data_IF_296473653516
#
_entry.id   IF_296473653516
#
_cell.length_a   1.000
_cell.length_b   1.000
_cell.length_c   1.000
_cell.angle_alpha   90.00
_cell.angle_beta   90.00
_cell.angle_gamma   90.00
#
_symmetry.space_group_name_H-M   'P 1'
#
loop_
_entity.id
_entity.type
_entity.pdbx_description
1 polymer ?
#
# COMPACT_ATOMS: atom_id res chain seq x y z
N UNK A 1 60.07 -60.88 -39.10
CA UNK A 1 58.95 -61.13 -38.13
C UNK A 1 59.04 -60.72 -36.75
N UNK A 2 58.01 -59.39 -36.29
CA UNK A 2 58.89 -58.77 -35.04
C UNK A 2 58.37 -59.54 -33.79
N UNK A 3 59.10 -59.52 -32.90
CA UNK A 3 59.33 -59.88 -31.41
C UNK A 3 58.23 -59.67 -30.72
N UNK A 4 57.10 -60.38 -29.90
CA UNK A 4 56.40 -60.56 -28.65
C UNK A 4 57.16 -60.21 -27.52
N UNK A 5 57.37 -59.59 -26.90
CA UNK A 5 58.46 -59.17 -25.54
C UNK A 5 56.93 -59.29 -24.73
N UNK A 6 57.26 -60.57 -23.29
CA UNK A 6 56.05 -60.39 -22.73
C UNK A 6 55.63 -59.00 -22.09
N UNK A 7 54.41 -58.91 -21.79
CA UNK A 7 53.51 -57.42 -21.35
C UNK A 7 54.29 -57.46 -19.73
N UNK A 8 54.46 -56.16 -19.37
CA UNK A 8 55.27 -56.20 -18.40
C UNK A 8 54.05 -55.34 -17.59
N UNK A 9 53.41 -56.81 -17.02
CA UNK A 9 52.54 -56.43 -16.09
C UNK A 9 52.23 -55.43 -15.08
N UNK A 10 53.46 -55.20 -14.59
CA UNK A 10 53.16 -54.25 -13.44
C UNK A 10 53.65 -52.62 -14.02
N UNK A 11 53.96 -52.68 -15.06
CA UNK A 11 53.86 -51.48 -15.67
C UNK A 11 52.26 -50.66 -15.80
N UNK A 12 51.83 -52.25 -16.23
CA UNK A 12 50.21 -52.15 -17.01
C UNK A 12 49.13 -51.75 -15.42
N UNK A 13 49.46 -52.15 -14.84
CA UNK A 13 49.13 -51.98 -13.20
C UNK A 13 49.02 -50.85 -12.87
N UNK A 14 50.17 -50.37 -13.08
CA UNK A 14 50.48 -48.89 -12.23
C UNK A 14 49.63 -47.89 -13.07
N UNK A 15 49.53 -48.11 -14.75
CA UNK A 15 48.78 -47.56 -15.59
C UNK A 15 47.86 -47.23 -15.20
N UNK A 16 46.63 -48.31 -14.78
CA UNK A 16 45.59 -48.56 -14.44
C UNK A 16 44.74 -48.15 -12.94
N UNK A 17 45.65 -47.97 -12.26
CA UNK A 17 45.80 -47.28 -10.72
C UNK A 17 45.75 -46.35 -10.75
N UNK A 18 46.49 -44.81 -11.55
CA UNK A 18 46.84 -43.90 -12.01
C UNK A 18 45.53 -43.11 -13.09
N UNK A 19 45.20 -44.37 -13.64
CA UNK A 19 44.36 -43.90 -15.04
C UNK A 19 42.48 -43.84 -13.21
N UNK A 20 42.57 -45.01 -12.84
CA UNK A 20 41.95 -44.96 -11.89
C UNK A 20 41.64 -43.94 -10.40
N UNK A 21 42.77 -43.43 -10.30
CA UNK A 21 43.06 -42.05 -9.65
C UNK A 21 42.51 -40.55 -10.50
N UNK A 22 43.31 -40.43 -11.68
CA UNK A 22 42.58 -39.55 -12.51
C UNK A 22 40.90 -39.66 -13.00
N UNK A 23 40.36 -40.75 -12.93
CA UNK A 23 38.81 -40.56 -13.32
C UNK A 23 37.93 -40.48 -11.62
N UNK A 24 38.49 -40.93 -10.86
CA UNK A 24 37.88 -40.30 -9.27
C UNK A 24 38.56 -39.15 -9.27
N UNK A 25 39.57 -38.60 -9.22
CA UNK A 25 39.64 -37.09 -9.32
C UNK A 25 38.90 -36.22 -10.24
N UNK A 26 38.73 -36.41 -11.40
CA UNK A 26 37.73 -35.59 -12.45
C UNK A 26 36.76 -35.77 -12.63
N UNK A 27 35.99 -36.91 -11.22
CA UNK A 27 34.64 -37.32 -10.78
C UNK A 27 33.96 -36.10 -9.73
N UNK A 28 34.92 -36.33 -8.74
CA UNK A 28 34.69 -35.46 -7.49
C UNK A 28 34.51 -34.20 -7.59
N UNK A 29 36.07 -33.91 -8.86
CA UNK A 29 35.51 -32.22 -9.46
C UNK A 29 34.39 -31.92 -10.56
N UNK A 30 33.60 -32.94 -10.99
CA UNK A 30 32.45 -32.89 -11.76
C UNK A 30 31.17 -32.57 -10.55
N UNK A 31 31.32 -33.64 -9.42
CA UNK A 31 30.15 -33.32 -8.29
C UNK A 31 30.49 -31.64 -8.13
N UNK A 32 31.70 -31.54 -7.50
CA UNK A 32 31.74 -30.21 -6.96
C UNK A 32 31.12 -28.87 -8.11
N UNK A 33 31.81 -29.09 -8.91
CA UNK A 33 30.87 -28.12 -10.24
C UNK A 33 29.38 -28.38 -9.56
N UNK A 34 28.71 -29.86 -9.77
CA UNK A 34 27.80 -30.11 -10.05
C UNK A 34 26.99 -29.26 -8.80
N UNK A 35 27.32 -29.39 -7.50
CA UNK A 35 26.74 -28.60 -6.46
C UNK A 35 27.07 -27.21 -6.16
N UNK A 36 27.90 -26.65 -6.60
CA UNK A 36 28.13 -24.82 -7.22
C UNK A 36 27.04 -24.62 -7.83
N UNK A 37 27.32 -25.71 -9.00
CA UNK A 37 25.72 -24.54 -9.71
C UNK A 37 24.29 -25.15 -9.61
N UNK A 38 24.34 -25.96 -8.70
CA UNK A 38 23.24 -26.37 -8.20
C UNK A 38 22.79 -25.46 -6.69
N UNK A 39 23.69 -24.73 -5.81
CA UNK A 39 23.75 -23.43 -5.10
C UNK A 39 23.40 -21.96 -5.28
N UNK A 40 24.33 -22.13 -6.51
CA UNK A 40 23.59 -20.90 -7.24
C UNK A 40 23.00 -20.71 -8.33
N UNK A 41 21.47 -22.04 -8.51
CA UNK A 41 20.55 -21.76 -8.85
C UNK A 41 19.76 -21.72 -7.84
N UNK A 42 19.90 -22.17 -6.67
CA UNK A 42 18.91 -21.86 -5.64
C UNK A 42 18.95 -20.42 -4.81
N UNK A 43 20.12 -19.69 -5.18
CA UNK A 43 20.59 -18.62 -4.38
C UNK A 43 19.76 -17.42 -5.70
N UNK A 44 19.92 -18.28 -6.73
CA UNK A 44 19.23 -16.92 -8.40
C UNK A 44 17.60 -17.39 -7.78
N UNK A 45 16.98 -18.49 -7.67
CA UNK A 45 15.85 -18.76 -7.59
C UNK A 45 15.03 -18.05 -5.90
N UNK A 46 15.89 -17.51 -5.47
CA UNK A 46 15.45 -17.41 -4.02
C UNK A 46 15.53 -15.88 -4.31
N UNK A 47 16.59 -15.18 -5.03
CA UNK A 47 16.54 -13.54 -5.33
C UNK A 47 15.37 -13.12 -6.26
N UNK A 48 15.03 -14.15 -6.74
CA UNK A 48 13.93 -13.96 -8.19
C UNK A 48 12.50 -14.43 -7.04
N UNK A 49 12.25 -15.04 -6.26
CA UNK A 49 11.14 -15.21 -5.40
C UNK A 49 11.38 -13.88 -4.75
N UNK A 50 12.10 -13.35 -3.82
CA UNK A 50 12.43 -12.17 -3.02
C UNK A 50 11.82 -10.68 -3.88
N UNK A 51 12.49 -10.43 -5.13
CA UNK A 51 12.09 -9.56 -5.81
C UNK A 51 10.68 -9.68 -6.39
N UNK A 52 10.09 -10.85 -7.00
CA UNK A 52 8.73 -11.09 -7.05
C UNK A 52 7.71 -10.39 -6.29
N UNK A 53 8.26 -10.85 -4.95
CA UNK A 53 7.57 -10.37 -3.42
C UNK A 53 7.21 -8.75 -3.41
N UNK A 54 8.70 -8.08 -3.61
CA UNK A 54 8.58 -6.92 -3.25
C UNK A 54 8.12 -6.01 -4.37
N UNK A 55 8.06 -6.47 -5.42
CA UNK A 55 7.23 -5.95 -6.37
C UNK A 55 5.63 -5.99 -6.21
N UNK A 56 5.24 -7.30 -5.76
CA UNK A 56 4.10 -7.91 -5.44
C UNK A 56 3.67 -6.50 -4.49
N UNK A 57 4.32 -6.62 -3.19
CA UNK A 57 4.05 -6.19 -2.14
C UNK A 57 3.73 -3.67 -2.51
N UNK A 58 4.86 -3.74 -3.61
CA UNK A 58 4.68 -2.87 -3.91
C UNK A 58 3.21 -1.92 -5.26
N UNK A 59 2.76 -2.79 -5.31
CA UNK A 59 1.85 -3.12 -6.46
C UNK A 59 0.61 -2.91 -5.39
N UNK A 60 0.29 -3.81 -4.36
CA UNK A 60 -0.36 -4.11 -3.17
C UNK A 60 -0.38 -2.53 -2.76
N UNK A 61 0.84 -1.90 -2.56
CA UNK A 61 0.59 -0.63 -1.81
C UNK A 61 0.17 0.61 -2.71
N UNK A 62 0.28 0.48 -4.01
CA UNK A 62 0.82 1.67 -4.92
C UNK A 62 -0.91 1.96 -5.33
N UNK A 63 -1.62 0.43 -5.62
CA UNK A 63 -3.29 0.20 -6.23
C UNK A 63 -4.04 0.81 -5.37
N UNK A 64 -5.07 1.71 -6.35
CA UNK A 64 -6.17 1.99 -5.24
C UNK A 64 -7.02 1.72 -4.53
N UNK A 65 -7.28 2.44 -3.30
CA UNK A 65 -7.83 1.43 -2.41
C UNK A 65 -9.46 1.40 -2.57
N UNK A 66 -10.27 0.29 -1.87
CA UNK A 66 -11.63 -0.32 -2.10
C UNK A 66 -12.26 0.84 -0.79
N UNK A 67 -13.07 1.25 -1.06
CA UNK A 67 -13.91 2.24 -0.11
C UNK A 67 -13.98 2.00 1.20
N UNK A 68 -14.02 0.38 1.51
CA UNK A 68 -13.56 -0.42 3.11
C UNK A 68 -12.29 0.46 3.55
N UNK A 69 -10.92 -0.07 2.73
CA UNK A 69 -9.59 0.13 2.97
C UNK A 69 -9.58 2.10 3.15
N UNK A 70 -10.06 2.53 2.06
CA UNK A 70 -10.04 4.21 1.93
C UNK A 70 -10.79 4.64 3.15
N UNK A 71 -11.45 4.55 3.68
CA UNK A 71 -12.25 5.12 4.80
C UNK A 71 -11.40 4.50 6.57
N UNK A 72 -11.00 3.23 6.43
CA UNK A 72 -10.10 2.60 7.44
C UNK A 72 -8.70 3.86 7.35
N UNK A 73 -8.11 3.65 6.55
CA UNK A 73 -6.90 4.11 6.36
C UNK A 73 -6.83 5.98 6.33
N UNK A 74 -8.00 6.76 5.97
CA UNK A 74 -8.24 7.75 6.49
C UNK A 74 -8.60 8.23 7.97
N UNK A 75 -8.89 7.20 8.56
CA UNK A 75 -9.21 7.20 9.92
C UNK A 75 -7.43 6.82 10.71
N UNK A 76 -7.29 5.67 10.56
CA UNK A 76 -5.86 5.33 11.16
C UNK A 76 -4.60 6.96 11.30
N UNK A 77 -5.01 7.17 9.66
CA UNK A 77 -3.27 7.60 9.43
C UNK A 77 -3.37 8.92 9.15
N UNK A 78 -4.67 9.54 9.13
CA UNK A 78 -5.02 10.91 9.01
C UNK A 78 -5.94 11.53 10.50
N UNK A 79 -6.95 10.74 11.06
CA UNK A 79 -7.84 11.31 11.85
C UNK A 79 -7.04 10.63 13.26
N UNK A 80 -6.54 9.68 13.24
CA UNK A 80 -6.07 8.81 14.51
C UNK A 80 -4.81 10.08 15.18
N UNK A 81 -4.20 10.34 14.32
CA UNK A 81 -2.71 10.93 14.66
C UNK A 81 -2.57 12.32 14.48
N UNK A 82 -4.08 12.93 14.16
CA UNK A 82 -4.25 14.54 14.66
C UNK A 82 -3.96 14.98 15.80
N UNK A 83 -3.47 16.01 16.27
CA UNK A 83 -3.37 16.92 17.78
C UNK A 83 -3.35 18.72 17.42
N UNK A 84 -4.07 18.50 18.64
CA UNK A 84 -4.10 20.29 18.78
C UNK A 84 -2.84 20.72 19.42
N UNK A 85 -2.81 21.54 19.79
CA UNK A 85 -1.09 21.92 19.94
C UNK A 85 -1.81 22.80 21.50
N UNK A 86 -1.13 23.12 22.63
CA UNK A 86 -1.61 23.91 23.68
C UNK A 86 -2.58 25.26 22.76
N UNK A 87 -3.36 26.04 24.08
CA UNK A 87 -3.96 26.89 23.51
C UNK A 87 -2.41 28.40 23.95
N UNK A 88 -1.29 27.89 24.83
CA UNK A 88 -0.75 29.20 24.95
C UNK A 88 0.48 29.28 23.63
N UNK A 89 0.72 28.01 22.68
CA UNK A 89 1.60 28.22 21.90
C UNK A 89 0.80 28.18 20.39
N UNK A 90 -0.65 28.83 20.54
CA UNK A 90 -1.86 28.77 19.12
C UNK A 90 -1.68 30.10 18.36
N UNK A 91 -1.72 30.46 17.19
CA UNK A 91 -1.82 31.81 17.04
C UNK A 91 -3.08 32.62 17.64
N UNK A 92 -2.81 33.79 18.57
CA UNK A 92 -3.92 34.41 18.64
C UNK A 92 -4.56 35.83 18.00
N UNK A 93 -5.77 36.03 17.91
CA UNK A 93 -6.26 37.11 16.79
C UNK A 93 -7.47 37.49 17.73
N UNK A 94 -7.88 38.84 17.39
CA UNK A 94 -8.92 39.17 17.48
C UNK A 94 -9.85 38.67 16.26
N UNK A 95 -11.28 37.44 16.52
CA UNK A 95 -11.74 37.43 15.41
C UNK A 95 -13.00 38.86 15.21
N UNK A 96 -12.95 39.52 14.10
CA UNK A 96 -13.67 40.57 14.32
C UNK A 96 -15.04 40.26 13.85
N UNK A 97 -15.75 41.27 14.48
CA UNK A 97 -17.40 41.13 14.70
C UNK A 97 -18.09 40.97 13.27
N UNK A 98 -18.80 40.10 13.42
CA UNK A 98 -19.34 39.70 12.07
C UNK A 98 -20.42 40.16 11.30
N UNK A 99 -20.03 41.18 10.99
CA UNK A 99 -20.71 43.10 10.62
C UNK A 99 -21.28 42.56 9.06
N UNK A 100 -22.31 42.36 8.79
CA UNK A 100 -22.87 42.13 7.14
C UNK A 100 -22.87 40.44 6.98
N UNK A 101 -22.74 39.89 8.46
CA UNK A 101 -23.37 38.63 7.74
C UNK A 101 -24.20 38.11 8.42
N UNK A 102 -25.11 36.50 8.09
CA UNK A 102 -26.19 36.61 9.01
C UNK A 102 -25.66 35.10 9.90
N UNK A 103 -26.08 35.79 11.12
CA UNK A 103 -25.66 35.60 12.30
C UNK A 103 -26.86 34.58 13.36
N UNK A 104 -27.04 33.48 12.69
CA UNK A 104 -28.41 32.25 14.16
C UNK A 104 -28.62 33.36 15.42
N UNK A 105 -29.38 34.08 15.80
CA UNK A 105 -29.95 34.40 17.19
C UNK A 105 -30.06 33.28 18.03
N UNK A 106 -29.98 31.84 17.66
CA UNK A 106 -30.41 30.13 18.37
C UNK A 106 -29.62 29.47 18.07
N UNK A 107 -29.42 28.70 18.62
CA UNK A 107 -28.72 27.36 18.25
C UNK A 107 -29.62 26.17 18.55
N UNK A 108 -30.14 25.10 17.62
CA UNK A 108 -30.98 24.31 18.13
C UNK A 108 -30.28 23.07 18.24
N UNK A 109 -30.63 21.73 18.93
CA UNK A 109 -29.68 20.73 18.88
C UNK A 109 -30.55 20.12 17.31
N UNK A 110 -29.40 19.53 16.59
CA UNK A 110 -29.95 18.72 15.65
C UNK A 110 -30.26 17.18 15.93
N UNK A 111 -31.60 17.25 16.61
CA UNK A 111 -31.90 15.62 17.44
C UNK A 111 -31.93 14.34 16.59
N UNK A 112 -32.20 14.14 15.34
CA UNK A 112 -32.03 13.48 14.27
C UNK A 112 -30.66 13.43 13.37
N UNK A 113 -29.59 13.87 13.95
CA UNK A 113 -28.46 14.07 12.83
C UNK A 113 -28.01 12.42 13.05
N UNK A 114 -27.74 11.92 14.05
CA UNK A 114 -26.59 10.67 13.87
C UNK A 114 -27.46 9.77 13.08
N UNK A 115 -29.41 9.66 13.33
CA UNK A 115 -29.45 8.53 12.65
C UNK A 115 -29.77 9.17 10.95
N UNK A 116 -29.82 10.70 10.81
CA UNK A 116 -29.54 10.93 9.13
C UNK A 116 -27.89 10.28 8.92
N UNK A 117 -26.76 10.77 9.45
CA UNK A 117 -25.84 10.41 9.11
C UNK A 117 -25.38 8.58 8.75
N UNK A 118 -25.67 8.31 10.06
CA UNK A 118 -26.37 6.82 9.53
C UNK A 118 -26.70 5.99 8.02
N UNK A 119 -28.04 6.52 8.22
CA UNK A 119 -28.77 6.03 7.16
C UNK A 119 -28.29 6.50 5.51
N UNK A 120 -27.43 7.86 5.47
CA UNK A 120 -26.63 8.50 4.37
C UNK A 120 -25.05 7.57 4.20
N UNK A 121 -24.86 6.97 5.44
CA UNK A 121 -23.54 6.41 4.80
C UNK A 121 -23.58 4.96 5.00
N UNK A 122 -24.74 4.39 5.48
CA UNK A 122 -25.37 2.85 5.23
C UNK A 122 -25.48 2.92 3.22
N UNK A 123 -26.06 3.85 3.45
CA UNK A 123 -26.65 4.18 1.15
C UNK A 123 -25.26 4.36 0.74
N UNK A 124 -24.14 5.10 0.78
CA UNK A 124 -22.92 5.33 0.64
C UNK A 124 -22.23 3.66 0.49
N UNK A 125 -22.37 3.27 1.47
CA UNK A 125 -21.72 2.05 1.79
C UNK A 125 -22.28 0.94 0.60
N UNK A 126 -23.55 1.22 0.41
CA UNK A 126 -24.21 0.12 -0.38
C UNK A 126 -23.89 0.57 -1.76
N UNK A 127 -23.80 1.49 -2.15
CA UNK A 127 -23.11 1.84 -3.70
C UNK A 127 -21.67 1.84 -3.59
N UNK A 128 -20.84 1.82 -2.75
CA UNK A 128 -19.59 2.09 -3.19
C UNK A 128 -18.89 0.17 -2.74
N UNK A 129 -19.18 -0.44 -1.79
CA UNK A 129 -19.19 -0.96 -1.47
C UNK A 129 -20.01 -2.87 -1.35
N UNK A 130 -20.54 -3.30 -3.38
CA UNK A 130 -21.08 -4.15 -3.74
C UNK A 130 -21.23 -5.63 -3.12
N UNK A 131 -21.87 -6.49 -2.92
CA UNK A 131 -21.69 -7.63 -2.26
C UNK A 131 -21.03 -8.74 -2.85
N UNK A 132 -21.76 -8.69 -4.34
CA UNK A 132 -20.83 -9.70 -5.47
C UNK A 132 -19.16 -9.72 -5.54
N UNK A 133 -18.62 -9.05 -4.75
CA UNK A 133 -16.95 -9.02 -5.53
C UNK A 133 -16.75 -8.41 -6.20
N UNK A 134 -17.33 -7.29 -6.97
CA UNK A 134 -16.68 -6.20 -7.54
C UNK A 134 -16.20 -5.16 -6.32
N UNK A 135 -15.34 -5.15 -5.50
CA UNK A 135 -15.02 -4.22 -5.00
C UNK A 135 -14.06 -3.15 -5.30
N UNK A 136 -14.08 -2.33 -5.83
CA UNK A 136 -14.09 -1.48 -6.77
C UNK A 136 -12.83 -0.87 -6.31
N UNK A 137 -11.62 -0.94 -6.37
CA UNK A 137 -10.33 -0.08 -6.17
C UNK A 137 -10.48 1.44 -6.90
N UNK A 138 -11.64 2.05 -6.29
CA UNK A 138 -11.87 3.78 -6.85
C UNK A 138 -10.43 5.05 -6.32
N UNK A 139 -10.41 4.70 -4.87
CA UNK A 139 -9.89 5.77 -3.98
C UNK A 139 -8.19 5.73 -3.90
N UNK A 140 -8.03 6.87 -3.60
CA UNK A 140 -6.60 7.08 -3.35
C UNK A 140 -5.82 6.00 -2.13
N UNK A 141 -4.33 5.49 -3.12
CA UNK A 141 -3.67 4.33 -2.88
C UNK A 141 -3.33 4.90 -1.19
N UNK A 142 -2.90 3.37 -0.32
CA UNK A 142 -1.89 3.59 0.96
C UNK A 142 -1.29 4.71 1.06
N UNK A 143 -0.28 4.36 0.06
CA UNK A 143 1.17 5.29 -0.12
C UNK A 143 1.29 6.61 -0.12
N UNK A 144 -0.18 7.35 -0.78
CA UNK A 144 -0.21 8.49 -0.99
C UNK A 144 -1.23 8.81 0.37
N UNK A 145 -2.63 8.22 1.09
CA UNK A 145 -2.56 8.26 2.65
C UNK A 145 -1.44 8.43 3.92
N UNK A 146 -0.92 7.63 3.07
CA UNK A 146 0.54 7.57 4.68
C UNK A 146 1.38 8.62 4.07
N UNK A 147 1.76 9.51 2.81
CA UNK A 147 2.35 10.36 3.25
C UNK A 147 1.51 11.70 3.50
N UNK A 148 0.31 11.71 3.51
CA UNK A 148 -0.41 13.15 3.90
C UNK A 148 -0.37 12.93 5.72
N UNK A 149 -0.83 11.88 5.76
CA UNK A 149 -0.80 11.46 7.72
C UNK A 149 0.67 11.70 7.98
N UNK A 150 2.03 11.48 7.50
CA UNK A 150 3.59 11.67 7.79
C UNK A 150 3.21 13.49 8.07
N UNK A 151 2.78 14.16 6.89
CA UNK A 151 2.85 15.64 7.20
C UNK A 151 2.07 16.38 8.05
N UNK A 152 0.82 15.65 8.24
CA UNK A 152 0.12 16.04 9.45
C UNK A 152 0.05 15.46 10.48
N UNK A 153 0.96 14.42 11.50
CA UNK A 153 1.77 14.08 12.43
C UNK A 153 3.21 14.50 13.03
N UNK A 154 3.31 16.37 11.91
CA UNK A 154 5.14 16.15 12.02
C UNK A 154 4.62 17.42 13.00
N UNK A 155 3.27 17.77 13.18
CA UNK A 155 3.21 18.81 14.33
C UNK A 155 1.97 19.05 14.69
N UNK A 156 1.67 19.27 15.85
CA UNK A 156 0.32 19.27 16.25
C UNK A 156 -0.56 20.91 15.58
N UNK A 157 -1.77 21.04 14.99
CA UNK A 157 -2.21 22.18 14.74
C UNK A 157 -2.18 23.42 15.52
N UNK A 158 -1.68 24.18 15.28
CA UNK A 158 -1.47 25.27 16.02
C UNK A 158 -2.07 26.96 15.56
N UNK A 159 -2.94 26.68 13.98
CA UNK A 159 -3.06 28.02 13.57
C UNK A 159 -4.60 27.24 12.92
N UNK A 160 -5.32 28.65 12.14
CA UNK A 160 -6.20 28.54 11.84
C UNK A 160 -5.61 28.02 10.09
N UNK A 161 -4.52 28.08 9.95
CA UNK A 161 -4.13 27.76 8.60
C UNK A 161 -3.46 26.22 8.55
N UNK A 162 -3.21 25.74 9.86
CA UNK A 162 -3.01 24.29 9.96
C UNK A 162 -4.31 23.45 9.74
N UNK A 163 -5.31 23.85 10.15
CA UNK A 163 -6.69 23.52 10.55
C UNK A 163 -7.29 23.19 9.09
N UNK A 164 -6.97 24.33 8.12
CA UNK A 164 -7.61 24.51 6.77
C UNK A 164 -6.69 23.87 5.96
N UNK A 165 -5.51 23.90 6.22
CA UNK A 165 -4.98 22.74 5.33
C UNK A 165 -4.95 21.37 5.56
N UNK A 166 -5.66 21.12 6.73
CA UNK A 166 -5.96 19.81 7.06
C UNK A 166 -7.21 19.46 6.82
N UNK A 167 -8.47 20.53 6.85
CA UNK A 167 -9.56 19.84 6.56
C UNK A 167 -10.14 19.74 4.97
N UNK A 168 -9.20 20.79 4.00
CA UNK A 168 -8.97 20.74 2.71
C UNK A 168 -8.33 19.09 1.87
N UNK A 169 -7.14 19.07 2.57
CA UNK A 169 -6.55 17.94 1.93
C UNK A 169 -6.56 16.27 2.62
N UNK A 170 -7.20 16.25 3.78
CA UNK A 170 -7.69 15.44 4.49
C UNK A 170 -9.31 14.87 4.50
N UNK A 171 -9.72 16.06 4.14
CA UNK A 171 -11.16 16.08 4.85
C UNK A 171 -12.12 16.23 3.12
N UNK A 172 -11.86 17.35 2.89
CA UNK A 172 -12.60 18.06 1.72
C UNK A 172 -12.50 17.47 0.47
N UNK A 173 -11.25 16.81 -0.35
CA UNK A 173 -11.24 16.81 -1.27
C UNK A 173 -11.25 15.19 -1.36
N UNK A 174 -11.01 14.12 -0.26
CA UNK A 174 -11.66 12.95 0.00
C UNK A 174 -13.09 13.02 -0.13
N UNK A 175 -13.92 13.64 0.34
CA UNK A 175 -15.30 13.50 0.28
C UNK A 175 -15.84 13.84 -0.88
N UNK A 176 -15.10 15.25 -1.89
CA UNK A 176 -15.12 15.32 -3.57
C UNK A 176 -15.13 13.71 -4.18
N UNK A 177 -13.79 13.13 -3.90
CA UNK A 177 -13.65 12.25 -4.61
C UNK A 177 -15.02 10.97 -4.08
N UNK A 178 -15.38 11.02 -3.10
CA UNK A 178 -16.58 9.93 -2.79
C UNK A 178 -17.69 10.18 -3.65
N UNK A 179 -18.35 11.60 -3.57
CA UNK A 179 -19.49 12.18 -4.49
C UNK A 179 -18.84 12.45 -6.11
N UNK A 180 -17.61 12.41 -6.60
CA UNK A 180 -17.44 11.88 -7.74
C UNK A 180 -17.86 10.37 -8.25
N UNK A 181 -17.24 9.49 -7.73
CA UNK A 181 -17.64 8.30 -7.66
C UNK A 181 -19.18 7.87 -7.87
N UNK A 182 -19.83 8.50 -6.59
CA UNK A 182 -21.48 8.29 -6.66
C UNK A 182 -22.22 8.70 -8.15
N UNK A 183 -21.48 10.33 -8.39
CA UNK A 183 -22.24 10.93 -9.91
C UNK A 183 -21.78 10.04 -10.83
N UNK A 184 -21.18 8.86 -10.48
CA UNK A 184 -21.29 7.63 -11.93
C UNK A 184 -22.29 7.09 -11.60
N UNK A 185 -22.46 6.70 -10.45
CA UNK A 185 -23.55 5.49 -10.50
C UNK A 185 -25.71 6.36 -10.38
N UNK A 186 -26.22 6.19 -11.66
CA UNK A 186 -27.60 6.77 -11.89
C UNK A 186 -28.31 6.83 -10.79
N UNK A 187 -28.05 5.17 -10.07
CA UNK A 187 -29.11 5.11 -8.62
C UNK A 187 -28.83 6.03 -7.34
N UNK A 188 -27.64 6.17 -7.43
CA UNK A 188 -27.49 6.79 -6.47
C UNK A 188 -26.86 8.50 -6.22
N UNK A 189 -27.32 9.27 -7.76
CA UNK A 189 -26.94 10.27 -8.24
C UNK A 189 -29.07 10.95 -7.96
N UNK A 190 -29.64 10.12 -8.36
CA UNK A 190 -31.14 10.03 -7.83
C UNK A 190 -31.15 10.11 -6.33
N UNK A 191 -30.99 9.48 -5.57
CA UNK A 191 -31.33 9.05 -4.57
C UNK A 191 -30.60 10.07 -3.69
N UNK A 192 -29.26 10.81 -3.62
CA UNK A 192 -28.19 11.89 -3.27
C UNK A 192 -29.16 13.13 -3.29
N UNK A 193 -29.65 13.33 -4.33
CA UNK A 193 -29.77 13.98 -5.43
C UNK A 193 -28.64 14.99 -5.60
N UNK A 194 -27.78 14.08 -6.69
CA UNK A 194 -26.19 15.01 -6.89
C UNK A 194 -26.46 15.04 -8.35
N UNK A 195 -26.21 16.38 -8.62
CA UNK A 195 -26.25 17.19 -9.97
C UNK A 195 -25.02 17.48 -10.08
N UNK A 196 -24.56 18.11 -11.33
CA UNK A 196 -23.04 18.35 -11.91
C UNK A 196 -22.39 19.39 -11.15
N UNK A 197 -22.64 19.82 -9.82
CA UNK A 197 -22.36 20.74 -9.04
C UNK A 197 -23.46 21.77 -8.59
N UNK A 198 -23.63 22.58 -7.41
CA UNK A 198 -23.93 24.01 -7.38
C UNK A 198 -23.00 25.16 -8.45
#
# INVERSE_FOLDING_TARGET
MSGNSPPNYKALFLKAEEERKQAEERERQAEERQRHAEEERKQAEEREKQAEERERQQRERNRPTTFPEFIRFCHDLLWRPLRAQTPSRSTTGKIPAPLGKHCPLRLRPWTDCEDKQREIYESVCRYLQPTEGDARELFTSLVALQDHGRRFARRPISSEQDLETYERLAVEDHVHDIVAELCKIPEAREEFRLGNGI
#
